data_IF_821759779293
#
_entry.id   IF_821759779293
#
_cell.length_a   1.000
_cell.length_b   1.000
_cell.length_c   1.000
_cell.angle_alpha   90.00
_cell.angle_beta   90.00
_cell.angle_gamma   90.00
#
_symmetry.space_group_name_H-M   'P 1'
#
loop_
_entity.id
_entity.type
_entity.pdbx_description
1 polymer ?
#
# COMPACT_ATOMS: atom_id res chain seq x y z
N UNK A 1 -16.60 4.81 3.27
CA UNK A 1 -16.55 6.08 3.82
C UNK A 1 -17.07 5.43 5.13
N UNK A 2 -18.35 5.14 5.70
CA UNK A 2 -18.99 4.27 6.80
C UNK A 2 -18.15 3.39 7.71
N UNK A 3 -18.05 2.20 6.63
CA UNK A 3 -17.29 1.06 7.23
C UNK A 3 -15.74 1.27 7.23
N UNK A 4 -15.12 2.05 6.56
CA UNK A 4 -13.88 2.50 7.06
C UNK A 4 -13.54 3.63 8.12
N UNK A 5 -14.85 4.35 8.74
CA UNK A 5 -14.61 5.63 9.81
C UNK A 5 -13.35 5.10 10.60
N UNK A 6 -12.93 4.05 11.68
CA UNK A 6 -12.38 3.78 12.54
C UNK A 6 -10.70 4.60 12.13
N UNK A 7 -10.54 3.84 11.17
CA UNK A 7 -9.18 3.82 11.03
C UNK A 7 -8.84 4.69 9.93
N UNK A 8 -9.10 5.83 9.41
CA UNK A 8 -8.15 6.94 8.77
C UNK A 8 -9.08 8.17 9.21
N UNK A 9 -10.02 8.56 9.64
CA UNK A 9 -9.97 9.40 10.46
C UNK A 9 -9.46 9.80 11.82
N UNK A 10 -8.60 11.22 11.83
CA UNK A 10 -8.18 11.20 13.34
C UNK A 10 -9.52 11.42 14.07
N UNK A 11 -9.88 11.26 15.52
CA UNK A 11 -10.23 11.67 16.91
C UNK A 11 -10.52 13.18 16.83
N UNK A 12 -11.59 13.11 16.95
CA UNK A 12 -11.64 14.75 16.98
C UNK A 12 -10.98 15.34 18.64
N UNK A 13 -9.79 16.54 18.20
CA UNK A 13 -8.61 16.58 18.96
C UNK A 13 -9.54 16.73 20.51
N UNK A 14 -10.75 17.63 20.42
CA UNK A 14 -11.61 18.17 21.51
C UNK A 14 -12.78 17.13 22.34
N UNK A 15 -13.26 16.43 21.64
CA UNK A 15 -14.68 15.46 21.45
C UNK A 15 -13.99 14.09 21.50
N UNK A 16 -14.09 13.20 22.60
CA UNK A 16 -13.96 11.71 22.42
C UNK A 16 -14.73 11.13 22.20
N UNK A 17 -14.53 10.06 20.95
CA UNK A 17 -15.69 9.16 20.21
C UNK A 17 -15.71 10.14 19.26
N UNK A 18 -15.98 11.37 18.59
CA UNK A 18 -16.09 11.74 17.71
C UNK A 18 -14.42 11.69 16.70
N UNK A 19 -15.32 11.74 15.33
CA UNK A 19 -14.44 11.98 14.32
C UNK A 19 -14.37 13.37 13.78
N UNK A 20 -13.33 13.56 13.35
CA UNK A 20 -13.07 14.52 12.54
C UNK A 20 -13.19 14.55 10.90
N UNK A 21 -13.79 15.45 10.08
CA UNK A 21 -13.91 15.21 8.66
C UNK A 21 -13.58 16.67 8.20
N UNK A 22 -12.85 16.51 7.05
CA UNK A 22 -12.93 18.49 6.15
C UNK A 22 -13.87 18.24 5.52
N UNK A 23 -14.24 19.52 5.24
CA UNK A 23 -15.43 19.93 4.61
C UNK A 23 -15.05 19.32 2.89
N UNK A 24 -13.89 19.97 2.55
CA UNK A 24 -13.38 19.55 0.82
C UNK A 24 -13.80 17.75 0.96
N UNK A 25 -13.01 17.26 2.05
CA UNK A 25 -13.12 15.22 2.19
C UNK A 25 -14.50 15.28 1.96
N UNK A 26 -15.50 15.96 2.52
CA UNK A 26 -17.10 15.59 2.05
C UNK A 26 -17.58 16.08 1.31
N UNK A 27 -17.03 17.08 0.36
CA UNK A 27 -17.14 17.30 -0.84
C UNK A 27 -16.97 16.56 -1.66
N UNK A 28 -15.87 16.32 -2.15
CA UNK A 28 -15.44 15.16 -2.58
C UNK A 28 -16.31 13.82 -2.93
N UNK A 29 -16.81 13.57 -1.39
CA UNK A 29 -17.45 12.14 -1.45
C UNK A 29 -18.71 12.33 -1.89
N UNK A 30 -19.50 13.09 -1.50
CA UNK A 30 -20.56 13.53 -1.72
C UNK A 30 -21.50 14.74 -2.09
N UNK A 31 -20.54 15.28 -3.28
CA UNK A 31 -20.75 16.83 -4.15
C UNK A 31 -21.12 17.82 -2.91
N UNK A 32 -20.29 18.70 -4.00
CA UNK A 32 -20.60 19.96 -3.56
C UNK A 32 -21.64 20.11 -3.01
N UNK A 33 -22.01 20.90 -1.79
CA UNK A 33 -23.09 21.12 -0.88
C UNK A 33 -24.14 20.25 -0.43
N UNK A 34 -24.04 19.41 -1.41
CA UNK A 34 -24.89 17.68 -0.75
C UNK A 34 -24.70 17.16 0.54
N UNK A 35 -23.84 16.98 1.14
CA UNK A 35 -23.80 16.44 2.24
C UNK A 35 -24.54 16.69 3.41
N UNK A 36 -25.14 17.79 3.36
CA UNK A 36 -26.00 18.37 4.59
C UNK A 36 -27.00 17.92 4.06
N UNK A 37 -27.68 17.96 2.89
CA UNK A 37 -28.88 17.42 2.65
C UNK A 37 -29.01 15.62 2.94
N UNK A 38 -28.24 15.14 2.44
CA UNK A 38 -27.96 13.55 1.97
C UNK A 38 -28.09 13.51 3.57
N UNK A 39 -27.44 14.20 4.76
CA UNK A 39 -27.39 13.50 6.13
C UNK A 39 -28.68 13.96 6.76
N UNK A 40 -29.19 14.91 6.49
CA UNK A 40 -30.25 15.24 6.89
C UNK A 40 -31.77 14.50 6.60
N UNK A 41 -31.65 13.84 5.15
CA UNK A 41 -32.31 12.40 4.66
C UNK A 41 -32.21 11.23 5.24
N UNK A 42 -30.95 11.35 5.51
CA UNK A 42 -30.63 9.41 5.73
C UNK A 42 -29.93 9.87 7.60
N UNK A 43 -29.90 10.65 7.89
CA UNK A 43 -29.56 10.50 9.46
C UNK A 43 -28.48 9.66 9.59
N UNK A 44 -26.91 10.02 8.93
CA UNK A 44 -25.82 8.94 8.60
C UNK A 44 -25.22 9.37 9.99
N UNK A 45 -25.07 10.81 10.32
CA UNK A 45 -24.00 11.41 11.30
C UNK A 45 -24.32 12.02 11.99
N UNK A 46 -24.05 12.69 13.46
CA UNK A 46 -24.55 13.48 14.43
C UNK A 46 -23.56 14.23 13.75
N UNK A 47 -23.96 15.40 13.51
CA UNK A 47 -22.86 17.07 13.86
C UNK A 47 -23.41 17.60 15.26
N UNK A 48 -21.79 17.55 15.92
CA UNK A 48 -21.74 18.27 17.42
C UNK A 48 -21.93 19.22 17.13
N UNK A 49 -23.35 19.79 18.32
CA UNK A 49 -23.57 21.20 18.33
C UNK A 49 -23.14 21.83 19.82
N UNK A 50 -23.03 23.14 19.39
CA UNK A 50 -23.03 23.83 20.62
C UNK A 50 -24.14 24.01 21.67
N UNK A 51 -23.79 24.58 23.21
CA UNK A 51 -25.25 24.42 24.14
C UNK A 51 -26.49 25.41 22.98
N UNK A 52 -25.98 26.27 21.93
CA UNK A 52 -27.44 26.94 21.32
C UNK A 52 -27.64 26.32 20.03
N UNK A 53 -27.31 24.96 20.28
CA UNK A 53 -27.96 23.95 18.98
C UNK A 53 -27.03 24.25 17.34
N UNK A 54 -26.19 25.35 17.57
CA UNK A 54 -25.45 25.51 16.10
C UNK A 54 -24.26 24.69 16.13
N UNK A 55 -24.22 24.12 14.97
CA UNK A 55 -22.94 23.38 14.62
C UNK A 55 -21.71 23.72 14.83
N UNK A 56 -21.04 23.27 15.77
CA UNK A 56 -19.90 23.52 15.96
C UNK A 56 -18.21 23.49 15.79
N UNK A 57 -17.98 25.01 14.97
CA UNK A 57 -15.94 25.02 14.48
C UNK A 57 -15.71 26.22 14.60
N UNK A 58 -14.18 26.37 14.05
CA UNK A 58 -14.11 27.18 14.31
C UNK A 58 -12.87 27.42 13.44
N UNK A 59 -12.77 28.13 12.65
CA UNK A 59 -10.95 28.65 11.59
C UNK A 59 -10.59 29.36 12.10
N UNK A 60 -10.32 30.60 13.66
CA UNK A 60 -9.72 30.93 14.52
C UNK A 60 -8.87 29.81 15.26
N UNK A 61 -9.50 28.97 15.67
CA UNK A 61 -9.17 28.33 16.55
C UNK A 61 -8.33 26.54 15.79
N UNK A 62 -8.60 26.43 14.31
CA UNK A 62 -8.20 25.23 13.24
C UNK A 62 -9.03 24.34 13.99
N UNK A 63 -10.36 23.67 14.12
CA UNK A 63 -10.49 22.48 14.67
C UNK A 63 -12.19 22.87 13.65
N UNK A 64 -12.33 21.44 13.06
CA UNK A 64 -12.81 21.10 12.16
C UNK A 64 -14.25 20.66 12.84
N UNK A 65 -15.43 20.46 11.92
CA UNK A 65 -17.07 19.90 12.88
C UNK A 65 -16.38 18.24 13.33
N UNK A 66 -17.24 18.17 14.64
CA UNK A 66 -17.42 16.61 14.92
C UNK A 66 -18.24 16.33 14.67
N UNK A 67 -18.16 14.40 14.30
CA UNK A 67 -19.02 13.61 13.56
C UNK A 67 -19.05 12.56 14.35
N UNK A 68 -19.97 11.98 14.70
CA UNK A 68 -20.31 10.64 14.91
C UNK A 68 -21.25 9.91 14.12
N UNK A 69 -20.85 8.61 14.30
CA UNK A 69 -22.29 7.47 13.40
C UNK A 69 -23.57 7.87 14.53
N UNK A 70 -24.11 8.23 13.63
CA UNK A 70 -26.01 7.23 13.73
C UNK A 70 -25.99 6.06 14.54
N UNK A 71 -26.59 5.73 15.70
CA UNK A 71 -27.07 4.45 16.15
C UNK A 71 -27.56 3.65 14.80
N UNK A 72 -28.30 3.87 13.63
CA UNK A 72 -28.92 3.27 12.95
C UNK A 72 -28.03 2.90 11.88
N UNK A 73 -26.96 3.75 11.87
CA UNK A 73 -25.91 3.36 10.73
C UNK A 73 -24.67 2.91 11.23
N UNK A 74 -24.46 2.53 13.14
CA UNK A 74 -23.64 1.58 13.71
C UNK A 74 -24.48 0.83 13.22
N UNK A 75 -25.72 0.31 13.31
CA UNK A 75 -26.14 -1.45 13.18
C UNK A 75 -26.40 -1.66 12.12
N UNK A 76 -26.42 -0.84 10.93
CA UNK A 76 -26.39 -1.55 9.58
C UNK A 76 -25.01 -1.87 9.59
N UNK A 77 -24.04 -0.93 10.14
CA UNK A 77 -22.44 -1.44 9.94
C UNK A 77 -22.24 -2.65 10.43
N UNK A 78 -22.71 -3.28 11.63
CA UNK A 78 -22.79 -4.29 12.76
C UNK A 78 -23.62 -5.30 11.73
N UNK A 79 -24.48 -5.17 10.45
CA UNK A 79 -24.76 -6.07 10.10
C UNK A 79 -24.44 -6.54 8.67
N UNK A 80 -23.84 -5.05 8.26
CA UNK A 80 -22.71 -5.14 7.02
C UNK A 80 -21.61 -5.50 6.99
N UNK A 81 -20.92 -5.57 8.23
CA UNK A 81 -19.51 -6.34 8.44
C UNK A 81 -19.89 -8.02 8.86
N UNK A 82 -21.12 -8.19 9.47
CA UNK A 82 -21.17 -9.61 9.97
C UNK A 82 -21.71 -10.56 8.43
N UNK A 83 -21.73 -9.81 7.29
CA UNK A 83 -22.12 -10.91 6.15
C UNK A 83 -22.09 -10.75 5.25
N UNK A 84 -21.37 -9.91 4.44
CA UNK A 84 -21.45 -9.12 2.81
C UNK A 84 -19.83 -9.12 2.11
N UNK A 85 -19.77 -10.05 1.43
CA UNK A 85 -18.88 -9.26 0.32
C UNK A 85 -18.61 -8.17 -0.23
N UNK A 86 -18.49 -6.93 -0.34
CA UNK A 86 -18.52 -5.68 -0.47
C UNK A 86 -17.78 -5.88 -1.88
N UNK A 87 -19.07 -5.99 -2.56
CA UNK A 87 -19.02 -5.07 -4.27
C UNK A 87 -19.22 -3.73 -4.06
N UNK A 88 -18.01 -2.58 -4.94
CA UNK A 88 -18.15 -1.22 -4.74
C UNK A 88 -19.70 -1.09 -5.11
N UNK A 89 -20.28 -1.72 -5.87
CA UNK A 89 -21.95 -1.55 -6.30
C UNK A 89 -22.55 -2.14 -5.50
N UNK A 90 -22.66 -2.56 -4.41
CA UNK A 90 -23.86 -3.18 -3.72
C UNK A 90 -24.47 -1.77 -2.41
N UNK A 91 -25.35 -1.59 -2.70
CA UNK A 91 -26.18 -0.54 -1.88
C UNK A 91 -27.27 -1.11 -0.54
N UNK A 92 -27.00 -0.04 0.12
CA UNK A 92 -28.41 -0.86 1.15
C UNK A 92 -29.41 -0.22 0.88
N UNK A 93 -30.82 -0.64 0.80
CA UNK A 93 -32.18 0.11 0.20
C UNK A 93 -32.26 1.03 1.84
N UNK A 94 -33.32 1.47 1.55
CA UNK A 94 -33.67 2.64 2.97
C UNK A 94 -34.19 1.71 4.34
N UNK A 95 -34.71 0.25 3.55
CA UNK A 95 -35.20 -0.82 4.77
C UNK A 95 -33.80 -1.54 5.67
N UNK A 96 -32.68 -1.58 5.44
CA UNK A 96 -31.30 -2.78 5.25
C UNK A 96 -30.81 -3.40 4.90
N UNK A 97 -31.76 -3.43 3.62
CA UNK A 97 -31.49 -4.44 2.43
C UNK A 97 -30.37 -4.36 2.08
N UNK A 98 -29.55 -5.71 1.33
CA UNK A 98 -28.56 -5.30 0.57
C UNK A 98 -29.29 -5.51 -0.98
N UNK A 99 -29.26 -4.47 -1.74
CA UNK A 99 -29.59 -4.44 -3.22
C UNK A 99 -27.92 -4.68 -4.31
N UNK A 100 -28.02 -5.99 -4.06
CA UNK A 100 -26.99 -6.27 -4.76
C UNK A 100 -26.99 -6.06 -6.21
N UNK A 101 -25.95 -5.02 -6.97
CA UNK A 101 -25.97 -5.06 -8.20
C UNK A 101 -24.76 -6.12 -8.42
N UNK A 102 -25.11 -7.08 -9.44
CA UNK A 102 -24.24 -7.80 -10.21
C UNK A 102 -23.66 -7.12 -11.17
N UNK A 103 -22.35 -7.36 -11.01
CA UNK A 103 -21.62 -6.94 -12.28
C UNK A 103 -22.30 -6.78 -13.37
N UNK A 104 -22.82 -6.05 -14.13
CA UNK A 104 -23.20 -5.96 -15.41
C UNK A 104 -21.70 -6.44 -16.24
N UNK A 105 -22.00 -7.54 -16.92
CA UNK A 105 -20.71 -8.39 -17.54
C UNK A 105 -19.98 -7.11 -17.82
N UNK A 106 -18.33 -7.45 -17.76
CA UNK A 106 -17.52 -6.11 -18.20
C UNK A 106 -17.35 -5.73 -18.99
N UNK A 107 -18.07 -4.66 -19.29
CA UNK A 107 -18.24 -3.69 -20.41
C UNK A 107 -16.76 -3.05 -21.17
N UNK A 108 -16.68 -3.99 -22.16
CA UNK A 108 -15.39 -3.30 -22.60
C UNK A 108 -15.54 -2.16 -22.50
N UNK A 109 -14.94 -0.99 -21.84
CA UNK A 109 -14.81 0.02 -22.21
C UNK A 109 -14.22 0.45 -22.85
N UNK A 110 -14.74 0.77 -24.41
CA UNK A 110 -14.50 0.91 -25.78
C UNK A 110 -13.83 2.63 -25.25
N UNK A 111 -12.15 2.16 -25.84
CA UNK A 111 -11.75 3.88 -25.45
C UNK A 111 -12.59 4.61 -26.65
N UNK A 112 -12.33 5.86 -26.68
CA UNK A 112 -12.92 7.07 -27.50
C UNK A 112 -12.06 7.10 -28.62
N UNK A 113 -11.22 6.33 -28.62
CA UNK A 113 -10.58 6.14 -30.21
C UNK A 113 -10.72 4.56 -30.83
N UNK A 114 -11.69 4.05 -30.52
CA UNK A 114 -12.35 2.53 -30.86
C UNK A 114 -11.40 1.43 -30.78
N UNK A 115 -9.96 1.65 -30.26
CA UNK A 115 -9.28 0.58 -29.60
C UNK A 115 -9.60 -0.12 -28.49
N UNK A 116 -9.42 -1.62 -28.43
CA UNK A 116 -9.80 -2.03 -27.52
C UNK A 116 -8.77 -2.14 -25.69
N UNK A 117 -8.86 -1.65 -25.00
CA UNK A 117 -7.78 -1.72 -24.45
C UNK A 117 -7.54 -2.88 -23.66
N UNK A 118 -6.48 -3.24 -23.47
CA UNK A 118 -5.41 -4.57 -23.30
C UNK A 118 -6.03 -4.21 -21.44
N UNK A 119 -7.11 -4.64 -20.92
CA UNK A 119 -6.99 -4.37 -19.51
C UNK A 119 -6.29 -6.04 -19.16
N UNK A 120 -6.20 -5.97 -17.79
CA UNK A 120 -5.61 -7.37 -17.07
C UNK A 120 -6.61 -8.56 -17.21
N UNK A 121 -5.74 -9.61 -17.98
CA UNK A 121 -6.57 -11.07 -18.37
C UNK A 121 -6.57 -11.92 -16.56
N UNK A 122 -6.80 -10.79 -15.52
CA UNK A 122 -7.14 -11.16 -14.21
C UNK A 122 -8.48 -11.22 -13.45
N UNK A 123 -8.82 -11.89 -12.74
CA UNK A 123 -9.30 -11.46 -11.51
C UNK A 123 -8.80 -10.24 -10.90
N UNK A 124 -9.93 -8.96 -10.79
CA UNK A 124 -9.36 -8.21 -10.15
C UNK A 124 -9.42 -8.19 -8.31
N UNK A 125 -10.29 -9.19 -8.13
CA UNK A 125 -10.35 -9.56 -6.43
C UNK A 125 -10.03 -10.90 -6.72
N UNK A 126 -9.07 -11.17 -5.55
CA UNK A 126 -8.33 -12.35 -5.00
C UNK A 126 -8.51 -12.79 -3.34
N UNK A 127 -8.88 -13.56 -2.74
CA UNK A 127 -9.34 -14.17 -1.25
C UNK A 127 -8.05 -15.00 -1.08
N UNK A 128 -7.07 -13.74 -0.24
CA UNK A 128 -6.29 -14.36 0.19
C UNK A 128 -6.03 -15.26 1.73
N UNK A 129 -5.59 -16.39 2.03
CA UNK A 129 -5.39 -16.92 2.95
C UNK A 129 -4.71 -15.94 3.76
N UNK A 130 -4.92 -15.73 5.10
CA UNK A 130 -4.18 -14.76 6.05
C UNK A 130 -3.77 -15.86 7.87
N UNK A 131 -2.53 -15.60 8.07
CA UNK A 131 -2.35 -16.83 9.27
C UNK A 131 -2.50 -15.19 10.53
N UNK A 132 -3.53 -15.79 10.68
CA UNK A 132 -4.67 -15.42 11.81
C UNK A 132 -3.79 -15.37 13.91
N UNK A 133 -3.45 -16.47 13.47
CA UNK A 133 -2.26 -16.97 14.64
C UNK A 133 -1.16 -15.81 15.15
N UNK A 134 -0.25 -15.73 13.38
CA UNK A 134 0.48 -14.89 13.71
C UNK A 134 0.09 -13.12 14.01
N UNK A 135 -1.17 -12.92 13.32
CA UNK A 135 -1.37 -11.38 13.51
C UNK A 135 -2.10 -11.49 15.09
N UNK A 136 -2.85 -12.57 15.74
CA UNK A 136 -3.24 -12.51 16.92
C UNK A 136 -1.88 -12.25 17.89
N UNK A 137 -0.67 -12.84 17.36
CA UNK A 137 0.36 -12.73 17.78
C UNK A 137 1.09 -11.16 17.95
N UNK A 138 1.13 -10.94 17.00
CA UNK A 138 1.41 -9.36 16.66
C UNK A 138 0.57 -8.24 17.26
N UNK A 139 -0.64 -8.50 17.44
CA UNK A 139 -1.09 -7.89 18.50
C UNK A 139 -0.75 -7.76 20.10
N UNK A 140 -0.84 -9.15 20.20
CA UNK A 140 -0.03 -9.41 21.94
C UNK A 140 1.47 -8.13 21.83
N UNK A 141 2.39 -8.70 20.99
CA UNK A 141 3.38 -7.67 21.21
C UNK A 141 3.47 -6.62 20.96
N UNK A 142 2.29 -5.87 20.04
CA UNK A 142 2.41 -4.64 20.07
C UNK A 142 1.96 -3.69 21.57
N UNK A 143 0.86 -4.74 21.83
CA UNK A 143 0.10 -4.40 23.16
C UNK A 143 0.82 -4.33 24.39
N UNK A 144 1.49 -5.60 24.37
CA UNK A 144 2.97 -5.47 25.51
C UNK A 144 3.83 -4.32 25.26
N UNK A 145 4.43 -3.62 24.41
CA UNK A 145 4.99 -2.52 24.49
C UNK A 145 4.44 -1.30 24.73
N UNK A 146 3.21 -1.43 24.05
CA UNK A 146 2.52 -0.01 24.78
C UNK A 146 2.39 0.22 25.79
N UNK A 147 2.01 -1.29 26.80
CA UNK A 147 2.20 -1.01 28.28
C UNK A 147 3.03 -0.88 28.83
N UNK A 148 4.20 -1.46 28.58
CA UNK A 148 5.78 -1.34 29.05
C UNK A 148 6.14 0.00 29.08
N UNK A 149 5.77 0.67 27.60
CA UNK A 149 6.28 2.18 28.18
C UNK A 149 5.37 2.63 28.51
N UNK A 150 4.32 3.13 29.57
CA UNK A 150 2.95 3.21 29.93
C UNK A 150 3.89 3.49 31.51
N UNK A 151 4.11 2.06 31.98
CA UNK A 151 4.91 1.86 33.29
C UNK A 151 6.11 1.76 33.08
N UNK A 152 6.80 2.26 32.22
CA UNK A 152 8.30 2.80 32.18
C UNK A 152 9.06 1.22 32.68
N UNK A 153 8.87 0.20 31.91
CA UNK A 153 9.74 -0.84 31.27
C UNK A 153 10.76 -0.81 30.18
N UNK A 154 11.89 -0.78 30.48
CA UNK A 154 11.87 -0.70 28.72
C UNK A 154 12.48 -1.76 28.06
N UNK A 155 12.26 -1.79 26.94
CA UNK A 155 12.18 -3.08 26.20
C UNK A 155 12.74 -3.09 25.24
N UNK A 156 13.70 -4.16 24.92
CA UNK A 156 14.39 -4.53 24.10
C UNK A 156 13.16 -5.48 22.84
N UNK A 157 14.06 -5.52 21.65
CA UNK A 157 14.16 -6.45 20.72
C UNK A 157 13.03 -6.28 19.55
N UNK A 158 11.69 -6.38 19.44
CA UNK A 158 11.27 -5.90 18.57
C UNK A 158 11.74 -4.97 17.26
N UNK A 159 11.38 -3.82 18.17
CA UNK A 159 11.88 -2.51 17.55
C UNK A 159 12.97 -1.66 17.73
N UNK A 160 13.28 -1.57 16.71
CA UNK A 160 14.83 -1.07 17.28
C UNK A 160 15.21 0.16 15.99
N UNK A 161 15.01 1.44 16.33
CA UNK A 161 14.68 2.25 17.53
C UNK A 161 13.35 2.02 17.79
N UNK A 162 13.56 2.39 19.20
CA UNK A 162 11.82 2.36 19.89
C UNK A 162 11.00 3.14 18.85
N UNK A 163 9.63 2.34 18.58
CA UNK A 163 9.00 3.33 17.69
C UNK A 163 8.17 4.54 18.27
N UNK A 164 7.92 5.16 17.54
CA UNK A 164 6.72 6.45 18.17
C UNK A 164 5.42 5.80 18.28
N UNK A 165 4.90 6.26 20.00
CA UNK A 165 3.06 5.65 20.04
C UNK A 165 2.15 5.77 18.84
N UNK A 166 2.85 6.57 18.46
CA UNK A 166 1.33 6.75 16.72
C UNK A 166 1.67 5.73 15.95
N UNK A 167 2.70 4.83 15.78
CA UNK A 167 3.43 4.14 15.01
C UNK A 167 2.70 2.55 15.47
N UNK A 168 2.93 2.36 16.80
CA UNK A 168 2.32 1.07 17.72
C UNK A 168 0.82 1.32 17.67
N UNK A 169 0.34 2.35 17.90
CA UNK A 169 -0.98 2.65 17.35
C UNK A 169 -1.99 2.11 16.28
N UNK A 170 -1.27 2.71 15.53
CA UNK A 170 -1.19 2.49 13.81
C UNK A 170 -1.33 0.88 13.21
N UNK A 171 -0.33 0.30 13.57
CA UNK A 171 0.35 -0.90 13.57
C UNK A 171 -1.16 -1.92 14.68
N UNK A 172 -1.40 -1.49 15.56
CA UNK A 172 -2.60 -1.85 16.12
C UNK A 172 -3.77 -2.23 15.54
N UNK A 173 -4.11 -1.11 15.23
CA UNK A 173 -5.34 -0.83 14.71
C UNK A 173 -5.44 -1.52 13.05
N UNK A 174 -4.23 -1.24 12.57
CA UNK A 174 -4.37 -2.05 10.91
C UNK A 174 -4.04 -3.54 11.35
N UNK A 175 -3.68 -4.07 12.28
CA UNK A 175 -3.83 -5.72 12.89
C UNK A 175 -5.25 -5.77 13.09
N UNK A 176 -5.71 -5.44 14.16
CA UNK A 176 -6.91 -5.60 14.62
C UNK A 176 -8.01 -5.64 13.45
N UNK A 177 -7.54 -4.82 11.72
CA UNK A 177 -8.63 -4.47 11.40
C UNK A 177 -8.24 -5.65 9.67
N UNK A 178 -7.60 -5.89 9.82
CA UNK A 178 -7.56 -7.03 8.72
C UNK A 178 -7.20 -8.72 9.49
N UNK A 179 -7.39 -8.83 10.84
CA UNK A 179 -8.13 -9.66 11.52
C UNK A 179 -9.46 -10.07 11.43
N UNK A 180 -10.19 -8.54 11.24
CA UNK A 180 -11.75 -8.32 11.41
C UNK A 180 -12.23 -8.86 10.36
N UNK A 181 -11.45 -8.44 8.95
CA UNK A 181 -11.81 -8.39 7.74
C UNK A 181 -11.48 -10.16 6.65
N UNK A 182 -10.63 -10.36 7.95
CA UNK A 182 -10.49 -12.60 7.64
C UNK A 182 -11.10 -13.17 7.91
N UNK A 183 -12.13 -12.43 9.50
CA UNK A 183 -13.28 -13.24 9.38
C UNK A 183 -14.96 -12.95 8.89
N UNK A 184 -14.56 -12.73 7.68
CA UNK A 184 -15.90 -12.94 6.80
C UNK A 184 -16.65 -14.01 6.55
N UNK A 185 -18.13 -13.93 6.65
CA UNK A 185 -18.45 -15.38 6.70
C UNK A 185 -18.40 -15.88 4.87
N UNK A 186 -18.03 -15.33 4.12
CA UNK A 186 -18.24 -15.69 2.55
C UNK A 186 -16.74 -16.36 2.47
N UNK A 187 -15.52 -15.90 3.09
CA UNK A 187 -14.55 -16.69 2.99
C UNK A 187 -13.55 -16.55 4.21
N UNK A 188 -14.17 -17.64 5.08
CA UNK A 188 -13.64 -17.41 6.67
C UNK A 188 -12.24 -17.73 6.15
N UNK A 189 -10.87 -17.28 7.19
CA UNK A 189 -9.37 -17.35 7.28
C UNK A 189 -9.42 -16.40 5.98
N UNK A 190 -9.83 -15.88 5.46
CA UNK A 190 -9.52 -15.23 4.09
C UNK A 190 -9.62 -13.88 3.88
N UNK A 191 -8.73 -12.92 3.53
CA UNK A 191 -8.96 -11.40 3.35
C UNK A 191 -9.29 -11.47 1.55
N UNK A 192 -10.23 -10.64 1.06
CA UNK A 192 -10.89 -10.36 0.30
C UNK A 192 -9.74 -8.87 -0.45
N UNK A 193 -9.05 -9.00 -1.33
CA UNK A 193 -8.58 -8.29 -1.89
C UNK A 193 -9.12 -7.64 -3.55
N UNK A 194 -9.06 -6.32 -3.49
CA UNK A 194 -9.42 -5.78 -4.56
C UNK A 194 -8.41 -5.13 -5.18
N UNK A 195 -8.08 -5.09 -6.45
CA UNK A 195 -7.41 -4.27 -7.21
C UNK A 195 -8.41 -3.44 -8.53
N UNK A 196 -7.18 -2.32 -8.91
CA UNK A 196 -7.89 -1.39 -9.73
C UNK A 196 -6.59 -1.21 -10.62
N UNK A 197 -6.32 -1.00 -11.63
CA UNK A 197 -6.11 -1.02 -12.71
C UNK A 197 -5.80 0.70 -13.00
N UNK A 198 -4.47 0.92 -12.72
CA UNK A 198 -4.04 2.56 -13.03
C UNK A 198 -3.76 2.65 -14.77
N UNK A 199 -3.68 4.42 -15.14
CA UNK A 199 -3.57 4.44 -16.87
C UNK A 199 -1.80 4.03 -16.49
N UNK A 200 -0.89 3.16 -16.53
CA UNK A 200 0.50 2.64 -16.63
C UNK A 200 0.02 1.46 -16.88
N UNK A 201 -0.98 0.56 -16.13
CA UNK A 201 -1.29 -0.78 -16.52
C UNK A 201 -1.10 -1.50 -15.26
N UNK A 202 -0.05 -0.80 -13.77
CA UNK A 202 0.23 -1.01 -12.27
C UNK A 202 -1.61 -1.72 -11.88
N UNK A 203 -1.72 -2.79 -10.94
CA UNK A 203 -2.43 -2.99 -10.46
C UNK A 203 -2.25 -2.22 -8.92
N UNK A 204 -3.38 -1.41 -8.79
CA UNK A 204 -3.59 -0.80 -6.73
C UNK A 204 -4.44 -1.46 -6.42
N UNK A 205 -3.79 -1.66 -4.58
CA UNK A 205 -5.55 -1.87 -4.43
C UNK A 205 -6.12 -1.26 -3.29
N UNK A 206 -7.63 -1.45 -3.77
CA UNK A 206 -8.90 -0.63 -3.50
C UNK A 206 -8.91 -0.98 -1.64
N UNK A 207 -9.21 0.45 -1.12
CA UNK A 207 -10.10 0.15 0.28
C UNK A 207 -8.75 -0.24 0.92
N UNK A 208 -9.26 -0.93 2.10
CA UNK A 208 -8.60 -1.76 3.40
C UNK A 208 -7.76 -3.31 2.29
N UNK A 209 -6.62 -2.78 2.38
CA UNK A 209 -5.69 -3.98 2.23
C UNK A 209 -4.29 -4.31 2.37
N UNK A 210 -3.56 -5.31 2.10
CA UNK A 210 -2.39 -6.14 2.12
C UNK A 210 -1.26 -5.15 1.55
N UNK A 211 -1.50 -4.35 0.38
CA UNK A 211 -0.29 -3.95 -0.56
C UNK A 211 -0.17 -2.41 0.48
N UNK A 212 -1.00 -2.29 0.76
CA UNK A 212 -0.81 -0.68 1.79
C UNK A 212 -0.47 -0.68 2.91
N UNK A 213 -0.73 -1.86 3.74
CA UNK A 213 -0.51 -2.02 5.24
C UNK A 213 1.04 -2.00 5.78
N UNK A 214 1.12 -1.38 6.53
CA UNK A 214 2.61 -1.51 7.11
C UNK A 214 3.10 -3.23 6.86
N UNK A 215 4.15 -3.00 6.59
CA UNK A 215 5.00 -4.30 6.01
C UNK A 215 5.21 -5.50 7.41
N UNK A 216 4.97 -4.60 8.81
CA UNK A 216 5.48 -5.99 9.56
C UNK A 216 3.74 -6.52 9.60
N UNK A 217 2.74 -6.06 9.81
CA UNK A 217 1.15 -6.33 9.39
C UNK A 217 1.23 -7.20 8.21
N UNK A 218 1.43 -7.10 7.12
CA UNK A 218 1.66 -8.13 5.86
C UNK A 218 2.41 -9.04 6.44
N UNK A 219 3.77 -9.32 6.52
CA UNK A 219 4.37 -10.02 6.90
C UNK A 219 3.44 -11.47 8.13
N UNK A 220 3.26 -10.72 8.79
CA UNK A 220 2.29 -11.75 10.31
C UNK A 220 1.05 -12.36 9.22
N UNK A 221 0.55 -11.51 8.22
CA UNK A 221 -0.66 -12.00 7.42
C UNK A 221 -0.35 -12.91 6.54
N UNK A 222 0.51 -13.03 5.76
CA UNK A 222 1.39 -13.53 5.15
C UNK A 222 2.63 -14.48 5.69
N UNK A 223 2.66 -15.03 6.86
CA UNK A 223 3.49 -15.70 7.25
C UNK A 223 3.38 -17.47 6.73
N UNK A 224 4.84 -17.61 6.50
CA UNK A 224 4.93 -18.52 5.86
C UNK A 224 4.57 -19.14 4.32
N UNK A 225 4.59 -17.97 3.29
CA UNK A 225 3.92 -17.76 2.73
C UNK A 225 5.22 -17.20 1.63
N UNK A 226 5.79 -17.15 0.56
CA UNK A 226 7.00 -16.67 -0.13
C UNK A 226 6.78 -15.64 -1.10
N UNK A 227 7.62 -14.91 -0.44
CA UNK A 227 7.57 -13.34 -1.32
C UNK A 227 8.62 -13.32 -2.78
N UNK A 228 8.14 -13.05 -3.41
CA UNK A 228 9.04 -12.68 -5.24
C UNK A 228 9.09 -11.10 -5.37
N UNK A 229 10.10 -10.76 -6.14
CA UNK A 229 10.61 -9.07 -5.62
C UNK A 229 11.52 -9.32 -7.53
N UNK A 230 11.06 -8.70 -8.52
CA UNK A 230 11.90 -8.70 -9.54
C UNK A 230 12.82 -7.37 -9.69
N UNK A 231 14.13 -7.96 -9.50
CA UNK A 231 15.36 -7.42 -8.92
C UNK A 231 15.88 -6.58 -10.06
N UNK A 232 15.81 -5.25 -9.02
CA UNK A 232 15.83 -3.86 -9.63
C UNK A 232 15.31 -3.35 -10.92
N UNK A 233 13.99 -3.73 -10.78
CA UNK A 233 13.03 -3.65 -11.93
C UNK A 233 12.89 -2.55 -13.33
N UNK A 234 12.66 -1.62 -12.71
CA UNK A 234 12.74 -0.76 -13.22
C UNK A 234 14.30 0.23 -13.64
N UNK A 235 15.54 0.04 -13.38
CA UNK A 235 16.53 -0.06 -13.41
C UNK A 235 17.29 -1.09 -14.92
N UNK A 236 16.77 -2.28 -14.68
CA UNK A 236 16.66 -3.54 -15.58
C UNK A 236 15.89 -3.36 -16.89
N UNK A 237 15.07 -2.70 -17.00
CA UNK A 237 14.10 -2.07 -18.07
C UNK A 237 14.72 -1.05 -18.85
N UNK A 238 14.81 -0.17 -17.84
CA UNK A 238 15.42 0.81 -18.30
C UNK A 238 16.81 0.94 -19.70
N UNK A 239 17.64 -0.10 -18.87
CA UNK A 239 19.02 -0.32 -19.85
C UNK A 239 18.21 -0.97 -21.13
N UNK A 240 18.13 -1.82 -21.03
CA UNK A 240 17.65 -2.68 -22.17
C UNK A 240 16.67 -1.48 -22.96
N UNK A 241 15.84 -0.77 -22.54
CA UNK A 241 14.86 -0.14 -23.31
C UNK A 241 15.58 0.95 -23.92
N UNK A 242 16.45 1.89 -23.41
CA UNK A 242 17.56 2.40 -24.02
C UNK A 242 18.29 2.00 -24.61
N UNK A 243 18.85 0.74 -24.54
CA UNK A 243 19.94 -0.03 -25.53
C UNK A 243 19.33 -0.08 -27.19
N UNK A 244 17.59 -0.78 -27.14
CA UNK A 244 16.75 -0.58 -28.35
C UNK A 244 16.87 0.64 -28.89
N UNK A 245 17.14 1.55 -28.18
CA UNK A 245 17.04 3.47 -28.88
C UNK A 245 18.60 3.68 -28.82
N UNK A 246 19.74 2.63 -29.26
CA UNK A 246 20.86 3.15 -29.12
C UNK A 246 21.88 4.04 -28.23
N UNK A 247 21.54 3.71 -26.91
CA UNK A 247 22.02 3.87 -25.93
C UNK A 247 22.34 3.36 -24.80
N UNK A 248 23.96 3.10 -24.40
CA UNK A 248 24.44 2.25 -23.20
C UNK A 248 24.51 3.07 -21.93
N UNK A 249 23.81 2.33 -21.39
CA UNK A 249 24.05 2.85 -19.88
C UNK A 249 24.51 1.96 -18.96
N UNK A 250 26.21 2.72 -19.04
CA UNK A 250 27.22 2.37 -18.13
C UNK A 250 27.16 2.54 -16.93
N UNK A 251 26.83 3.60 -16.00
CA UNK A 251 26.49 3.57 -15.08
C UNK A 251 25.68 2.75 -14.22
N UNK A 252 24.08 2.78 -14.68
CA UNK A 252 23.51 1.89 -14.94
C UNK A 252 23.79 0.17 -15.17
N UNK A 253 24.29 -0.09 -15.59
CA UNK A 253 24.72 -1.35 -15.60
C UNK A 253 26.20 -1.86 -14.66
N UNK A 254 27.07 -0.59 -14.11
CA UNK A 254 27.70 -1.01 -13.21
C UNK A 254 26.95 -0.84 -11.94
N UNK A 255 26.01 -0.17 -11.52
CA UNK A 255 25.10 -0.27 -10.45
C UNK A 255 24.28 -1.54 -10.30
N UNK A 256 23.51 -2.24 -11.57
CA UNK A 256 23.10 -3.68 -11.53
C UNK A 256 24.17 -4.49 -11.03
N UNK A 257 25.05 -4.65 -11.69
CA UNK A 257 25.93 -5.36 -11.27
C UNK A 257 26.87 -5.24 -9.79
N UNK A 258 27.11 -4.55 -9.85
CA UNK A 258 27.62 -4.01 -8.17
C UNK A 258 26.78 -3.42 -7.11
N UNK A 259 25.34 -3.71 -7.18
CA UNK A 259 24.00 -3.13 -6.51
C UNK A 259 24.09 -3.20 -4.78
N UNK A 260 24.87 -3.96 -3.96
CA UNK A 260 25.24 -4.38 -2.72
C UNK A 260 26.37 -3.30 -2.58
N UNK A 261 27.51 -3.26 -2.96
CA UNK A 261 28.27 -2.55 -2.91
C UNK A 261 28.53 -1.35 -2.97
N UNK A 262 27.66 -0.72 -3.60
CA UNK A 262 27.60 0.75 -4.15
C UNK A 262 26.51 1.22 -3.34
N UNK A 263 25.15 0.15 -2.87
CA UNK A 263 24.54 0.99 -1.73
C UNK A 263 25.54 0.63 -0.14
N UNK A 264 25.92 -0.03 -0.11
CA UNK A 264 26.71 -0.07 1.66
C UNK A 264 27.86 1.17 1.31
N UNK A 265 29.02 0.98 0.30
CA UNK A 265 29.31 2.57 0.16
C UNK A 265 28.91 3.51 0.62
N UNK A 266 27.54 3.97 0.05
CA UNK A 266 27.07 5.50 -0.32
C UNK A 266 26.57 5.22 1.22
N UNK A 267 26.33 4.04 1.95
CA UNK A 267 25.58 4.15 3.14
C UNK A 267 26.28 4.47 4.33
N UNK A 268 27.67 3.95 3.82
CA UNK A 268 28.98 4.10 5.12
C UNK A 268 29.55 5.33 5.22
N UNK A 269 29.77 6.01 3.91
CA UNK A 269 30.15 7.37 4.01
C UNK A 269 29.49 8.26 3.86
N UNK A 270 27.97 8.29 3.90
CA UNK A 270 27.21 9.12 4.19
C UNK A 270 26.34 9.12 5.63
N UNK A 271 26.62 7.83 6.40
CA UNK A 271 26.22 7.43 7.77
C UNK A 271 25.07 7.49 7.27
N UNK A 272 24.44 6.75 6.27
CA UNK A 272 22.87 6.39 6.53
C UNK A 272 22.82 5.02 6.44
N UNK A 273 21.19 4.69 6.33
CA UNK A 273 20.99 3.03 5.77
C UNK A 273 20.85 2.79 4.48
N UNK A 274 21.58 1.97 4.46
CA UNK A 274 21.35 1.19 3.32
C UNK A 274 19.75 1.20 2.27
N UNK A 275 18.85 1.21 3.01
CA UNK A 275 17.16 1.49 2.81
C UNK A 275 16.90 3.02 2.39
N UNK A 276 17.39 3.60 3.18
CA UNK A 276 17.51 5.54 2.10
C UNK A 276 17.99 5.48 1.01
N UNK A 277 19.54 4.69 0.94
CA UNK A 277 20.32 4.76 -0.31
C UNK A 277 19.62 4.13 -1.47
N UNK A 278 19.12 2.91 -0.89
CA UNK A 278 18.28 2.09 -2.09
C UNK A 278 16.79 3.12 -2.73
N UNK A 279 16.15 3.75 -1.39
CA UNK A 279 15.14 4.43 -1.69
C UNK A 279 15.56 5.70 -2.50
N UNK A 280 16.95 6.54 -2.24
CA UNK A 280 17.45 7.95 -2.72
C UNK A 280 17.74 7.53 -4.57
N UNK A 281 18.36 6.19 -4.39
CA UNK A 281 18.40 5.54 -5.88
C UNK A 281 17.31 5.29 -7.37
N UNK A 282 15.84 4.67 -6.39
CA UNK A 282 15.36 4.30 -6.85
C UNK A 282 14.50 5.57 -7.52
N UNK A 283 14.37 7.04 -6.55
CA UNK A 283 13.69 7.96 -7.16
C UNK A 283 14.41 8.53 -7.82
N UNK A 284 15.76 8.29 -8.61
CA UNK A 284 16.52 8.66 -9.90
C UNK A 284 16.00 8.43 -10.82
N UNK A 285 15.62 6.81 -10.54
CA UNK A 285 14.83 6.39 -12.39
C UNK A 285 13.64 7.09 -12.63
N UNK A 286 12.82 7.76 -11.30
CA UNK A 286 11.48 8.71 -11.45
C UNK A 286 12.04 9.75 -11.45
N UNK A 287 13.05 10.35 -12.21
CA UNK A 287 13.68 11.61 -12.17
C UNK A 287 13.74 12.61 -10.71
N UNK A 288 13.69 12.27 -9.60
CA UNK A 288 13.95 13.19 -8.75
C UNK A 288 14.78 13.79 -8.99
N UNK A 289 15.12 15.46 -8.36
CA UNK A 289 15.52 16.47 -8.88
C UNK A 289 16.27 16.73 -7.10
N UNK A 290 17.28 17.67 -6.84
CA UNK A 290 17.85 18.36 -5.59
C UNK A 290 17.35 19.69 -6.28
N UNK A 291 16.36 20.07 -4.77
CA UNK A 291 15.98 21.38 -5.28
C UNK A 291 15.69 21.87 -3.18
N UNK A 292 16.25 23.11 -3.09
CA UNK A 292 16.36 23.42 -1.64
C UNK A 292 15.12 23.85 -1.23
N UNK A 293 14.39 22.81 -1.69
CA UNK A 293 12.60 22.68 -0.91
C UNK A 293 12.69 21.81 -0.33
N UNK A 294 12.37 21.78 1.26
CA UNK A 294 11.95 20.47 2.12
C UNK A 294 10.83 19.40 1.34
N UNK A 295 10.18 19.31 0.85
CA UNK A 295 9.34 18.80 0.39
C UNK A 295 10.04 18.06 -0.86
N UNK A 296 10.64 18.40 -1.15
CA UNK A 296 11.33 17.51 -2.34
C UNK A 296 11.69 15.98 -1.70
N UNK A 297 11.58 14.64 -2.94
CA UNK A 297 12.09 13.44 -2.33
C UNK A 297 13.01 13.57 -1.64
N UNK A 298 14.19 13.66 -2.65
CA UNK A 298 15.75 13.31 -1.57
C UNK A 298 15.63 14.10 -0.37
N UNK A 299 15.47 15.19 0.13
CA UNK A 299 15.67 16.02 1.29
C UNK A 299 14.78 15.03 2.17
N UNK A 300 13.73 14.56 1.87
CA UNK A 300 12.87 13.73 2.74
C UNK A 300 13.16 11.94 3.39
N UNK A 301 13.99 11.42 2.14
CA UNK A 301 14.82 10.22 2.11
C UNK A 301 15.76 10.45 2.84
N UNK A 302 16.39 11.68 2.68
CA UNK A 302 18.16 11.44 2.94
C UNK A 302 17.96 12.14 4.50
N UNK A 303 16.87 12.70 5.02
CA UNK A 303 16.89 13.57 6.40
C UNK A 303 17.63 14.72 6.56
N UNK A 304 17.26 15.76 5.39
CA UNK A 304 17.71 16.43 5.20
C UNK A 304 17.90 17.40 3.83
N UNK A 305 18.35 18.73 3.68
CA UNK A 305 18.62 19.32 2.57
C UNK A 305 19.84 19.02 2.30
N UNK A 306 20.72 19.42 3.72
CA UNK A 306 22.29 19.17 3.39
C UNK A 306 23.02 18.20 2.52
N UNK A 307 22.84 16.96 3.35
CA UNK A 307 22.70 15.55 3.11
C UNK A 307 22.22 15.17 1.58
N UNK A 308 21.08 15.66 1.67
CA UNK A 308 20.62 15.20 -0.05
C UNK A 308 21.54 16.39 -1.15
N UNK A 309 21.69 17.47 -0.65
CA UNK A 309 22.72 17.99 -1.40
C UNK A 309 23.93 17.14 -1.94
N UNK A 310 24.56 16.82 -0.53
CA UNK A 310 26.45 16.02 -0.58
C UNK A 310 25.66 14.68 -1.43
N UNK A 311 24.88 13.84 -1.07
CA UNK A 311 24.51 12.83 -1.70
C UNK A 311 24.68 12.86 -3.38
N UNK A 312 23.69 13.80 -3.80
CA UNK A 312 23.37 14.51 -5.18
C UNK A 312 24.31 14.81 -6.21
N UNK A 313 25.46 15.11 -5.14
CA UNK A 313 26.90 15.88 -6.36
C UNK A 313 27.84 14.85 -5.75
N UNK A 314 27.41 13.20 -5.30
CA UNK A 314 28.31 12.31 -4.93
C UNK A 314 28.91 12.07 -6.83
N UNK A 315 29.97 11.59 -7.18
CA UNK A 315 30.15 10.89 -8.33
C UNK A 315 29.57 9.72 -8.97
N UNK A 316 29.08 9.04 -8.30
CA UNK A 316 28.47 7.63 -8.27
C UNK A 316 26.74 8.14 -8.57
N UNK A 317 26.08 9.09 -7.53
CA UNK A 317 25.10 9.50 -7.63
C UNK A 317 24.66 10.46 -8.79
N UNK A 318 25.67 11.24 -9.37
CA UNK A 318 25.82 12.11 -10.68
C UNK A 318 25.85 11.13 -11.84
N UNK A 319 26.61 10.28 -12.17
CA UNK A 319 26.35 9.43 -13.10
C UNK A 319 25.32 8.90 -13.71
N UNK A 320 24.91 7.79 -12.27
CA UNK A 320 23.46 7.45 -12.73
C UNK A 320 22.48 7.94 -13.32
N UNK A 321 22.21 9.36 -12.19
CA UNK A 321 21.51 10.43 -12.40
C UNK A 321 21.54 10.77 -14.10
N UNK A 322 22.77 11.34 -14.50
CA UNK A 322 22.56 11.69 -15.80
C UNK A 322 22.64 10.69 -16.87
N UNK A 323 23.43 9.47 -16.51
CA UNK A 323 22.64 7.95 -17.49
C UNK A 323 21.42 7.93 -17.47
N UNK A 324 20.44 7.65 -16.26
CA UNK A 324 19.40 7.88 -16.49
C UNK A 324 18.45 8.46 -16.97
N UNK A 325 18.92 10.59 -17.37
CA UNK A 325 18.56 11.09 -17.99
C UNK A 325 18.76 11.61 -19.66
N UNK A 326 19.63 10.92 -19.81
CA UNK A 326 20.39 10.55 -21.08
C UNK A 326 19.35 9.53 -22.00
N UNK A 327 19.21 7.79 -21.08
CA UNK A 327 18.46 6.88 -21.37
C UNK A 327 16.81 7.49 -21.26
N UNK A 328 16.50 8.34 -21.17
CA UNK A 328 14.96 9.05 -21.16
C UNK A 328 14.96 9.69 -22.43
N UNK A 329 15.80 10.29 -22.64
CA UNK A 329 16.17 11.48 -23.79
C UNK A 329 15.81 10.21 -25.02
N UNK A 330 17.13 9.19 -24.59
CA UNK A 330 16.83 8.10 -26.04
C UNK A 330 15.58 7.51 -26.04
N UNK A 331 14.76 6.58 -25.32
CA UNK A 331 13.82 5.72 -25.14
C UNK A 331 12.80 6.62 -25.81
N UNK A 332 12.57 8.17 -25.21
CA UNK A 332 11.40 8.65 -25.40
C UNK A 332 11.33 9.77 -26.99
N UNK A 333 12.73 9.98 -27.23
CA UNK A 333 12.95 10.49 -28.97
C UNK A 333 12.76 9.03 -29.94
N UNK A 334 12.71 7.72 -29.42
CA UNK A 334 12.15 6.81 -30.44
C UNK A 334 10.94 6.33 -30.20
N UNK A 335 10.41 6.96 -29.35
CA UNK A 335 8.86 6.53 -29.14
C UNK A 335 7.93 6.93 -30.16
N UNK A 336 7.22 5.74 -31.13
CA UNK A 336 5.96 6.75 -32.03
C UNK A 336 5.01 7.94 -31.22
N UNK A 337 4.96 8.57 -31.26
CA UNK A 337 3.62 9.45 -31.11
C UNK A 337 2.68 9.65 -32.04
N UNK A 338 1.40 9.39 -31.04
CA UNK A 338 0.02 9.43 -32.30
C UNK A 338 -1.04 9.70 -31.73
N UNK A 339 -1.71 11.24 -32.00
CA UNK A 339 -2.38 12.43 -31.90
C UNK A 339 -1.93 12.48 -30.14
N UNK A 340 -0.36 13.27 -30.33
CA UNK A 340 -0.08 13.53 -29.19
C UNK A 340 0.07 12.92 -27.80
N UNK A 341 0.16 11.47 -28.16
CA UNK A 341 0.26 10.33 -27.32
C UNK A 341 1.06 9.39 -27.62
N UNK A 342 1.77 8.66 -26.60
CA UNK A 342 2.96 7.78 -26.46
C UNK A 342 1.99 6.28 -25.94
N UNK A 343 2.57 5.34 -25.94
CA UNK A 343 1.93 3.82 -26.01
C UNK A 343 2.83 3.18 -25.20
N UNK A 344 2.29 2.39 -24.40
CA UNK A 344 3.52 1.42 -23.13
C UNK A 344 3.38 0.10 -23.98
N UNK A 345 3.73 -0.70 -23.60
CA UNK A 345 3.74 -2.04 -24.11
C UNK A 345 2.25 -2.98 -23.38
N UNK A 346 1.61 -2.40 -22.90
CA UNK A 346 0.21 -2.89 -22.17
C UNK A 346 -0.32 -2.34 -23.41
N UNK A 347 -0.29 -1.46 -24.07
CA UNK A 347 -1.47 -0.72 -25.08
C UNK A 347 -1.99 0.38 -24.38
N UNK A 348 -1.60 0.91 -23.27
CA UNK A 348 -1.95 2.36 -22.34
C UNK A 348 -1.38 3.43 -23.07
N UNK A 349 -2.26 4.13 -22.67
CA UNK A 349 -1.53 5.74 -23.26
C UNK A 349 -1.33 7.07 -22.40
N UNK A 350 -0.59 7.56 -22.96
CA UNK A 350 -0.18 8.72 -22.20
C UNK A 350 0.22 10.02 -22.98
N UNK A 351 -0.54 11.10 -22.29
CA UNK A 351 -0.05 12.38 -23.30
C UNK A 351 1.11 12.89 -23.31
N UNK A 352 1.83 13.23 -24.66
CA UNK A 352 2.93 14.00 -24.54
C UNK A 352 2.89 15.51 -24.27
N UNK A 353 2.29 16.26 -24.07
CA UNK A 353 1.59 17.73 -23.84
C UNK A 353 1.41 17.61 -22.73
N UNK A 354 0.44 16.88 -21.63
CA UNK A 354 0.27 16.79 -20.24
C UNK A 354 1.26 16.38 -19.48
N UNK A 355 1.88 15.37 -19.76
CA UNK A 355 2.60 14.69 -18.90
C UNK A 355 4.21 15.05 -18.78
N UNK A 356 4.82 15.14 -18.16
CA UNK A 356 6.69 15.52 -17.97
C UNK A 356 7.24 14.57 -18.78
N UNK A 357 8.36 14.61 -19.40
CA UNK A 357 9.41 13.41 -19.61
C UNK A 357 9.51 12.16 -18.70
N UNK A 358 9.49 12.37 -17.60
CA UNK A 358 9.73 11.69 -16.33
C UNK A 358 8.68 11.13 -16.20
N UNK A 359 7.28 11.30 -15.76
CA UNK A 359 6.39 10.87 -16.01
C UNK A 359 5.58 9.88 -17.19
N UNK A 360 6.34 10.56 -18.43
CA UNK A 360 6.26 9.63 -19.80
C UNK A 360 7.24 7.97 -19.93
N UNK A 361 7.99 8.41 -19.09
CA UNK A 361 9.36 7.47 -18.90
C UNK A 361 8.45 6.21 -17.66
N UNK A 362 8.11 6.87 -17.09
CA UNK A 362 7.47 5.79 -15.68
C UNK A 362 6.37 5.19 -16.25
N UNK A 363 5.68 5.72 -16.94
CA UNK A 363 4.53 5.11 -17.75
C UNK A 363 5.33 3.92 -18.42
N UNK A 364 6.09 4.21 -19.42
CA UNK A 364 6.46 3.18 -20.22
C UNK A 364 7.31 2.10 -19.38
N UNK A 365 7.65 2.30 -18.07
CA UNK A 365 8.41 1.43 -17.43
C UNK A 365 7.60 0.52 -16.51
N UNK A 366 6.59 1.42 -16.08
CA UNK A 366 5.57 0.58 -15.58
C UNK A 366 4.74 -0.45 -16.43
N UNK A 367 4.44 -0.16 -17.74
CA UNK A 367 3.57 -1.14 -18.34
C UNK A 367 4.51 -2.45 -18.73
N UNK A 368 5.51 -1.98 -18.98
CA UNK A 368 6.60 -3.45 -18.64
C UNK A 368 6.26 -4.46 -17.54
N UNK A 369 6.95 -3.60 -16.56
CA UNK A 369 6.87 -4.39 -15.28
C UNK A 369 5.01 -4.67 -14.99
N UNK A 370 3.99 -4.42 -15.19
CA UNK A 370 3.17 -5.21 -15.54
C UNK A 370 2.68 -6.05 -16.31
N UNK A 371 3.11 -5.66 -17.48
CA UNK A 371 2.56 -7.24 -18.17
C UNK A 371 3.49 -8.31 -17.76
N UNK A 372 4.74 -8.25 -16.92
CA UNK A 372 5.90 -9.03 -17.01
C UNK A 372 4.82 -9.72 -15.50
N UNK A 373 4.52 -9.26 -14.80
CA UNK A 373 3.23 -9.65 -13.07
C UNK A 373 2.60 -10.21 -13.85
N UNK A 374 1.99 -9.81 -14.95
CA UNK A 374 0.69 -10.82 -15.68
C UNK A 374 1.26 -11.89 -16.16
N UNK A 375 2.19 -12.05 -16.75
CA UNK A 375 2.68 -13.47 -16.97
C UNK A 375 3.00 -14.35 -16.19
N UNK A 376 3.75 -13.85 -15.05
CA UNK A 376 4.03 -15.00 -13.64
C UNK A 376 2.59 -15.17 -13.08
N UNK A 377 1.58 -14.26 -13.12
CA UNK A 377 0.16 -14.53 -12.42
C UNK A 377 -0.42 -15.44 -13.15
N UNK A 378 -0.18 -15.42 -14.58
CA UNK A 378 -1.24 -16.20 -15.77
C UNK A 378 -0.39 -18.16 -15.85
N UNK A 379 1.09 -18.00 -15.32
CA UNK A 379 1.70 -18.96 -14.91
C UNK A 379 1.41 -19.77 -13.37
N UNK A 380 0.68 -19.19 -12.38
CA UNK A 380 0.43 -19.50 -11.06
C UNK A 380 -1.18 -18.82 -10.51
N UNK A 381 -1.68 -18.79 -11.18
CA UNK A 381 -2.98 -18.14 -11.05
C UNK A 381 -3.41 -18.69 -9.61
N UNK A 382 -3.46 -19.75 -9.07
CA UNK A 382 -4.01 -20.17 -7.80
C UNK A 382 -2.82 -20.17 -6.64
N UNK A 383 -1.52 -19.89 -7.08
CA UNK A 383 -0.82 -20.02 -5.88
C UNK A 383 -0.43 -18.29 -5.55
N UNK A 384 -0.33 -17.67 -6.51
CA UNK A 384 -0.24 -16.17 -6.34
C UNK A 384 -1.40 -15.80 -5.87
N UNK A 385 -1.38 -15.02 -4.65
CA UNK A 385 -2.33 -14.62 -3.74
C UNK A 385 -2.65 -13.21 -3.84
N UNK A 386 -1.21 -12.51 -3.44
CA UNK A 386 -0.88 -10.83 -3.41
C UNK A 386 -0.15 -10.37 -4.53
N UNK A 387 -0.77 -9.47 -5.43
CA UNK A 387 0.08 -9.00 -6.17
C UNK A 387 0.73 -7.15 -5.51
N UNK A 388 1.59 -7.43 -5.99
CA UNK A 388 2.31 -5.65 -5.56
C UNK A 388 2.61 -4.99 -6.96
N UNK A 389 3.85 -3.76 -6.68
CA UNK A 389 4.20 -3.24 -8.18
C UNK A 389 5.22 -4.26 -8.73
N UNK A 390 6.29 -4.38 -8.43
CA UNK A 390 7.14 -5.44 -9.00
C UNK A 390 7.37 -6.76 -8.55
N UNK A 391 6.54 -7.39 -7.52
CA UNK A 391 6.88 -8.09 -6.88
C UNK A 391 5.33 -9.01 -6.67
N UNK A 392 5.35 -9.84 -6.00
CA UNK A 392 3.59 -10.95 -5.49
C UNK A 392 4.21 -11.60 -4.70
N UNK A 393 3.24 -12.18 -3.90
CA UNK A 393 3.24 -12.83 -2.60
C UNK A 393 2.65 -14.36 -2.87
N UNK A 394 3.27 -15.88 -2.82
CA UNK A 394 2.55 -16.81 -3.27
C UNK A 394 2.53 -17.96 -2.21
N UNK A 395 1.52 -18.94 -1.87
CA UNK A 395 0.96 -19.71 -0.95
C UNK A 395 2.37 -20.62 -0.96
N UNK A 396 3.18 -21.18 -1.98
CA UNK A 396 3.95 -22.10 -2.21
C UNK A 396 5.07 -21.97 -2.87
N UNK A 397 6.41 -22.23 -2.77
CA UNK A 397 7.71 -22.30 -3.92
C UNK A 397 7.23 -22.32 -4.87
N UNK A 398 7.61 -21.76 -6.19
CA UNK A 398 7.07 -21.59 -7.42
C UNK A 398 9.07 -21.77 -7.97
N UNK A 399 8.34 -21.85 -9.11
CA UNK A 399 10.04 -21.97 -10.27
C UNK A 399 10.24 -20.80 -11.20
N UNK A 400 10.95 -19.91 -10.55
CA UNK A 400 11.52 -18.54 -10.52
C UNK A 400 12.45 -18.58 -12.09
N UNK A 401 12.75 -20.01 -12.63
CA UNK A 401 13.35 -20.17 -14.49
C UNK A 401 11.98 -19.97 -15.06
N UNK A 402 10.98 -20.60 -14.80
CA UNK A 402 10.19 -20.90 -15.90
C UNK A 402 9.23 -19.10 -15.44
N UNK A 403 8.77 -18.37 -14.57
CA UNK A 403 8.54 -17.11 -13.97
C UNK A 403 9.07 -15.91 -15.14
N UNK A 404 10.65 -16.29 -15.19
CA UNK A 404 11.80 -15.28 -15.97
C UNK A 404 11.51 -15.76 -17.53
N UNK A 405 11.25 -16.94 -17.74
CA UNK A 405 10.92 -17.53 -19.28
C UNK A 405 9.44 -16.69 -19.81
N UNK A 406 8.67 -16.91 -18.65
CA UNK A 406 7.20 -16.41 -18.93
C UNK A 406 7.39 -14.45 -19.12
N UNK A 407 7.98 -13.97 -18.21
CA UNK A 407 8.32 -12.26 -18.02
C UNK A 407 8.75 -12.10 -20.13
N UNK A 408 10.19 -12.80 -19.76
CA UNK A 408 10.65 -12.48 -20.94
C UNK A 408 10.06 -12.57 -22.22
N UNK A 409 9.14 -13.93 -22.48
CA UNK A 409 8.44 -14.21 -23.69
C UNK A 409 7.23 -13.18 -23.95
N UNK A 410 6.00 -12.40 -22.77
CA UNK A 410 5.86 -11.39 -22.58
C UNK A 410 5.93 -9.74 -22.95
N UNK A 411 7.15 -10.11 -22.36
CA UNK A 411 7.88 -8.21 -22.27
C UNK A 411 8.67 -8.39 -23.76
N UNK A 412 9.52 -8.87 -24.02
CA UNK A 412 10.97 -8.93 -24.56
C UNK A 412 12.06 -8.56 -23.70
N UNK A 413 12.07 -8.46 -22.19
CA UNK A 413 13.22 -7.54 -21.47
C UNK A 413 13.17 -9.20 -20.39
N UNK A 414 14.79 -8.99 -20.61
CA UNK A 414 15.43 -10.04 -19.07
C UNK A 414 15.32 -9.39 -17.76
N UNK A 415 14.36 -9.90 -16.93
CA UNK A 415 14.40 -9.43 -15.59
C UNK A 415 14.47 -10.54 -15.10
N UNK A 416 15.48 -10.11 -13.87
CA UNK A 416 15.67 -11.41 -12.75
C UNK A 416 14.76 -11.29 -11.67
N UNK A 417 14.58 -12.72 -11.21
CA UNK A 417 13.44 -13.14 -10.40
C UNK A 417 14.23 -14.25 -9.54
N UNK A 418 14.48 -13.68 -8.28
CA UNK A 418 15.26 -14.45 -7.35
C UNK A 418 14.26 -15.52 -7.29
N UNK A 419 14.67 -16.75 -5.99
CA UNK A 419 14.16 -18.08 -5.69
C UNK A 419 13.46 -16.93 -4.39
N UNK A 420 12.09 -17.42 -4.33
CA UNK A 420 10.78 -16.82 -3.20
C UNK A 420 11.64 -16.46 -1.81
N UNK A 421 11.49 -15.75 -1.17
CA UNK A 421 11.81 -15.96 0.01
C UNK A 421 10.75 -16.20 1.23
N UNK A 422 10.88 -17.17 1.86
CA UNK A 422 9.97 -16.97 3.12
C UNK A 422 9.57 -16.11 3.95
N UNK A 423 8.06 -15.32 3.78
CA UNK A 423 8.10 -14.13 5.03
C UNK A 423 8.07 -15.30 5.66
N UNK A 424 8.99 -14.82 7.24
CA UNK A 424 9.03 -14.87 8.26
C UNK A 424 8.81 -13.83 9.02
N UNK A 425 8.12 -13.63 10.24
CA UNK A 425 8.38 -13.16 11.54
C UNK A 425 8.55 -13.44 12.74
N UNK A 426 9.69 -12.81 13.66
CA UNK A 426 9.98 -13.28 14.43
C UNK A 426 9.49 -12.93 15.71
N UNK A 427 8.22 -13.07 16.38
CA UNK A 427 7.96 -12.38 17.46
C UNK A 427 8.00 -13.27 18.75
N UNK A 428 8.36 -14.38 18.56
CA UNK A 428 8.64 -15.23 20.06
C UNK A 428 9.80 -14.72 20.75
N UNK A 429 10.89 -14.19 19.68
CA UNK A 429 12.34 -13.73 20.49
C UNK A 429 11.51 -12.50 21.72
N UNK A 430 10.78 -11.59 21.39
CA UNK A 430 10.01 -10.69 21.35
C UNK A 430 9.09 -10.67 22.73
N UNK A 431 8.43 -11.79 22.90
CA UNK A 431 8.14 -12.39 24.40
C UNK A 431 8.72 -12.95 25.09
N UNK A 432 9.39 -13.27 24.41
CA UNK A 432 10.31 -14.53 25.60
C UNK A 432 11.64 -13.51 26.15
N UNK A 433 11.98 -12.54 25.59
CA UNK A 433 13.18 -11.68 26.47
C UNK A 433 12.18 -10.52 27.49
N UNK A 434 11.26 -11.11 28.13
CA UNK A 434 10.37 -10.24 29.33
C UNK A 434 9.76 -11.39 29.82
N UNK A 435 10.75 -11.74 31.19
CA UNK A 435 11.00 -12.97 32.02
C UNK A 435 9.68 -12.34 33.09
N UNK A 436 9.37 -11.23 33.21
CA UNK A 436 8.33 -10.83 34.09
C UNK A 436 7.32 -10.67 34.10
N UNK A 437 6.89 -10.76 32.23
CA UNK A 437 5.12 -11.12 31.97
C UNK A 437 4.47 -12.33 31.73
N UNK A 438 4.25 -13.17 32.66
CA UNK A 438 3.98 -14.44 32.44
C UNK A 438 2.21 -14.18 31.71
N UNK A 439 2.02 -14.02 30.32
CA UNK A 439 1.20 -13.62 29.44
C UNK A 439 0.00 -14.91 30.12
N UNK A 440 -1.01 -14.78 30.44
CA UNK A 440 -2.48 -15.62 30.83
C UNK A 440 -2.93 -15.57 29.38
N UNK A 441 -2.84 -16.09 28.56
CA UNK A 441 -4.29 -15.96 27.25
C UNK A 441 -4.90 -16.93 28.27
N UNK A 442 -6.52 -15.66 28.50
CA UNK A 442 -7.54 -15.86 28.50
C UNK A 442 -8.05 -16.76 27.41
N UNK A 443 -8.60 -18.13 27.84
CA UNK A 443 -8.85 -18.47 26.53
C UNK A 443 -10.32 -17.81 26.16
N UNK A 444 -10.85 -17.91 24.92
CA UNK A 444 -11.87 -16.84 24.65
C UNK A 444 -13.42 -18.19 24.68
N UNK A 445 -12.56 -18.86 24.83
CA UNK A 445 -13.99 -19.95 24.89
C UNK A 445 -15.27 -20.01 26.19
N UNK A 446 -14.35 -19.66 27.20
CA UNK A 446 -16.05 -19.51 28.24
C UNK A 446 -16.15 -18.15 28.19
N UNK A 447 -16.46 -17.50 27.03
CA UNK A 447 -16.89 -16.12 27.59
C UNK A 447 -17.98 -16.22 26.31
N UNK A 448 -19.44 -16.53 26.74
CA UNK A 448 -20.72 -16.66 25.44
C UNK A 448 -20.84 -15.12 25.43
N UNK A 449 -19.63 -14.12 24.95
CA UNK A 449 -20.48 -12.59 25.06
C UNK A 449 -19.26 -12.51 23.72
N UNK A 450 -19.95 -12.30 22.28
CA UNK A 450 -20.46 -11.64 21.11
C UNK A 450 -19.11 -11.15 20.79
N UNK A 451 -18.18 -10.98 19.78
CA UNK A 451 -17.28 -10.73 19.41
C UNK A 451 -16.83 -9.38 19.77
N UNK A 452 -16.25 -8.80 20.73
CA UNK A 452 -15.41 -8.19 21.17
C UNK A 452 -13.68 -8.91 21.28
N UNK A 453 -13.55 -8.33 20.80
CA UNK A 453 -11.59 -8.48 20.72
C UNK A 453 -11.05 -7.84 22.23
N UNK A 454 -11.87 -7.08 22.82
CA UNK A 454 -11.67 -6.50 24.21
C UNK A 454 -11.11 -7.48 25.27
N UNK A 455 -11.52 -8.75 25.00
CA UNK A 455 -11.32 -9.91 25.78
C UNK A 455 -9.66 -10.45 26.08
N UNK A 456 -8.86 -9.68 24.98
CA UNK A 456 -7.72 -9.74 25.60
C UNK A 456 -6.60 -8.96 26.80
N UNK A 457 -6.82 -9.15 27.90
CA UNK A 457 -6.41 -8.29 28.99
C UNK A 457 -4.66 -9.17 29.43
N UNK A 458 -3.94 -8.56 28.73
CA UNK A 458 -2.97 -9.07 29.85
C UNK A 458 -2.78 -9.38 31.25
N UNK A 459 -2.90 -10.08 31.87
CA UNK A 459 -3.13 -9.84 33.46
C UNK A 459 -1.08 -9.77 34.10
N UNK A 460 -0.43 -8.85 34.48
CA UNK A 460 0.54 -9.02 35.28
C UNK A 460 0.66 -10.12 36.17
N UNK A 461 1.63 -11.20 36.62
CA UNK A 461 1.65 -11.83 37.62
C UNK A 461 2.48 -11.15 38.45
#
# INVERSE_FOLDING_TARGET
>A
MILQAPSKYRQHEHYEGWASFTYQGLEKRFGRNKFKAINERLGLFHVHQDDVGRDEWSTKQSFTKAYQLTDKVTDLRGKFLQGVTRRTTDMLTEDGDIQRNLPSQAVEAKGHDGHTRVGWKVRVETAIPVNEAMLKKLLLVVEAHQYGREHGITQAALFHPVPDPAYLKELRDETRMVLQMSRNRIAPGKFIHRYQQSGSGRLYAKDVNLQNTYRLVRQAALHGFYDYDIENCHYSILDQMAQEHGYVCNAVRHYLINKKKVRESLAAEFGLTVDQVKTALIALVYGARFSMRSKDALPKILGGKEMAQRVYEHPVFRALRDDVAAARSAILSGQKVFRGKIENCRGMTISTTKADTRQQLAHLLQGVESVALEAAHSLYPEQIVLLQHDGFTSTTRLDSKAIKEAMFKATGYRLEMPLGEQVMVKLDAALSSHPDFQYQIVNPEKSNADNDLSGFYLIPC
#
